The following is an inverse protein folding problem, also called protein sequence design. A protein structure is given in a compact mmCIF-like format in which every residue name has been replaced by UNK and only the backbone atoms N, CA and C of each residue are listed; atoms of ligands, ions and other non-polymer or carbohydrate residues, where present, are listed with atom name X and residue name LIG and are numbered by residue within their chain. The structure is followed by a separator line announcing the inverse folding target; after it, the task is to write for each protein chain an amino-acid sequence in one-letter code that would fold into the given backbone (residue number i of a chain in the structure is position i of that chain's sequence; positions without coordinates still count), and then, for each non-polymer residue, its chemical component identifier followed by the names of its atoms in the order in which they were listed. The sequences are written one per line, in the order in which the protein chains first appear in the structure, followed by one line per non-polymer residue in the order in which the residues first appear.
data_IF_258382855737
#
_entry.id   IF_258382855737
#
_cell.length_a   1.000
_cell.length_b   1.000
_cell.length_c   1.000
_cell.angle_alpha   90.00
_cell.angle_beta   90.00
_cell.angle_gamma   90.00
#
_symmetry.space_group_name_H-M   'P 1'
#
loop_
_entity.id
_entity.type
_entity.pdbx_description
1 polymer ?
#
# COMPACT_ATOMS: atom_id res chain seq x y z
N UNK A 1 -9.61 -7.71 5.30
CA UNK A 1 -10.13 -7.87 4.18
C UNK A 1 -9.13 -7.59 2.96
N UNK A 2 -9.08 -9.03 2.29
CA UNK A 2 -8.52 -8.78 1.06
C UNK A 2 -9.57 -8.39 0.32
N UNK A 3 -9.04 -6.84 -0.68
CA UNK A 3 -9.06 -6.62 -1.83
C UNK A 3 -8.68 -7.54 -3.51
N UNK A 4 -9.70 -8.22 -4.26
CA UNK A 4 -9.27 -8.80 -5.21
C UNK A 4 -9.33 -8.09 -6.28
N UNK A 5 -8.03 -8.31 -6.88
CA UNK A 5 -7.96 -7.60 -8.25
C UNK A 5 -7.09 -8.53 -8.62
N UNK A 6 -7.24 -8.04 -10.26
CA UNK A 6 -6.61 -8.79 -11.19
C UNK A 6 -5.22 -8.62 -10.92
N UNK A 7 -4.27 -9.82 -11.58
CA UNK A 7 -2.54 -9.90 -11.39
C UNK A 7 -1.87 -8.35 -11.63
N UNK A 8 -1.05 -7.95 -11.69
CA UNK A 8 -0.17 -6.83 -11.92
C UNK A 8 0.92 -7.44 -12.80
N UNK A 9 1.02 -6.75 -13.78
CA UNK A 9 2.40 -7.15 -14.57
C UNK A 9 2.84 -6.00 -14.89
N UNK A 10 4.50 -6.03 -14.96
CA UNK A 10 5.40 -4.64 -14.99
C UNK A 10 4.83 -4.22 -15.99
N UNK A 11 5.16 -4.89 -17.54
CA UNK A 11 4.54 -4.28 -18.78
C UNK A 11 2.86 -3.71 -18.82
N UNK A 12 1.85 -3.90 -17.71
CA UNK A 12 0.80 -3.34 -17.63
C UNK A 12 0.89 -1.89 -16.43
N UNK A 13 2.00 -1.73 -15.94
CA UNK A 13 1.75 -0.70 -15.03
C UNK A 13 1.64 0.77 -15.99
N UNK A 14 0.76 1.79 -15.93
CA UNK A 14 0.74 3.18 -16.28
C UNK A 14 2.03 4.42 -15.24
N UNK A 15 1.30 4.00 -14.37
CA UNK A 15 1.94 5.21 -13.88
C UNK A 15 1.87 5.19 -11.98
N UNK A 16 3.29 5.24 -11.24
CA UNK A 16 2.32 5.47 -10.03
C UNK A 16 3.08 6.94 -9.47
N UNK A 17 2.26 7.57 -8.89
CA UNK A 17 2.22 8.91 -8.47
C UNK A 17 1.80 9.48 -7.20
N UNK A 18 2.67 10.48 -6.51
CA UNK A 18 2.06 10.98 -5.50
C UNK A 18 1.57 12.17 -5.60
N UNK A 19 0.29 12.63 -4.98
CA UNK A 19 -0.50 13.18 -4.91
C UNK A 19 -1.06 14.17 -3.94
N UNK A 20 -0.36 15.25 -3.24
CA UNK A 20 -0.89 16.17 -2.26
C UNK A 20 -1.61 14.80 -1.04
N UNK A 21 -0.51 14.30 -0.54
CA UNK A 21 -0.64 12.72 0.35
C UNK A 21 -0.85 11.98 -0.07
N UNK A 22 -1.50 11.92 -1.14
CA UNK A 22 -2.11 10.63 -1.50
C UNK A 22 -1.53 9.65 -2.71
N UNK A 23 -1.64 8.48 -3.12
CA UNK A 23 -0.53 7.40 -3.62
C UNK A 23 -1.53 7.08 -4.41
N UNK A 24 -1.58 6.91 -6.42
CA UNK A 24 -1.90 6.92 -7.12
C UNK A 24 -1.53 5.75 -7.96
N UNK A 25 -1.67 4.79 -8.37
CA UNK A 25 -1.55 3.64 -8.96
C UNK A 25 -2.36 3.08 -10.37
N UNK A 26 -2.00 3.34 -11.27
CA UNK A 26 -2.71 2.91 -12.75
C UNK A 26 -1.91 1.97 -13.13
N UNK A 27 -2.67 0.70 -13.47
CA UNK A 27 -2.62 -0.04 -14.36
C UNK A 27 -3.81 -0.69 -15.86
N UNK A 28 -3.37 -1.70 -16.61
CA UNK A 28 -4.49 -2.23 -17.75
C UNK A 28 -4.29 -3.39 -17.18
N UNK A 29 -6.11 -3.72 -16.68
CA UNK A 29 -6.13 -4.82 -16.59
C UNK A 29 -7.48 -5.14 -17.88
N UNK A 30 -7.63 -6.39 -18.80
CA UNK A 30 -8.38 -6.53 -19.88
C UNK A 30 -9.00 -5.43 -20.33
N UNK A 31 -8.11 -4.59 -20.91
CA UNK A 31 -8.38 -3.57 -21.52
C UNK A 31 -9.04 -2.36 -21.12
N UNK A 32 -8.64 -2.40 -19.96
CA UNK A 32 -9.56 -1.40 -19.27
C UNK A 32 -8.34 -0.55 -18.29
N UNK A 33 -8.86 0.58 -17.51
CA UNK A 33 -7.95 1.05 -16.82
C UNK A 33 -8.36 1.02 -15.17
N UNK A 34 -7.42 0.61 -14.18
CA UNK A 34 -8.10 0.55 -13.13
C UNK A 34 -6.75 1.35 -12.17
N UNK A 35 -7.11 2.07 -11.32
CA UNK A 35 -6.31 3.14 -10.48
C UNK A 35 -6.95 2.73 -8.90
N UNK A 36 -6.12 2.74 -8.39
CA UNK A 36 -5.96 2.08 -6.66
C UNK A 36 -5.12 3.63 -6.01
N UNK A 37 -6.19 3.82 -5.36
CA UNK A 37 -6.21 5.49 -4.83
C UNK A 37 -5.55 4.81 -3.45
N UNK A 38 -4.47 5.31 -2.89
CA UNK A 38 -4.03 5.23 -1.10
C UNK A 38 -3.95 6.35 -0.42
N UNK A 39 -4.94 6.55 -0.02
CA UNK A 39 -5.62 7.94 0.77
C UNK A 39 -4.75 8.16 2.51
N UNK A 40 -3.93 9.26 2.03
CA UNK A 40 -3.60 9.60 2.92
C UNK A 40 -2.09 9.23 3.67
N UNK A 41 -1.13 8.83 3.02
CA UNK A 41 0.14 8.11 3.29
C UNK A 41 0.56 8.57 3.84
N UNK A 42 1.31 7.91 5.12
CA UNK A 42 2.29 8.26 6.01
C UNK A 42 3.42 7.36 6.24
N UNK A 43 3.65 6.28 5.20
CA UNK A 43 4.28 5.53 5.06
C UNK A 43 4.62 4.70 4.03
N UNK A 44 5.54 4.81 3.19
CA UNK A 44 5.70 4.04 1.99
C UNK A 44 7.11 3.35 1.63
N UNK A 45 7.49 2.02 1.67
CA UNK A 45 8.70 1.32 1.29
C UNK A 45 8.24 0.41 0.28
N UNK A 46 9.13 -0.21 -0.72
CA UNK A 46 9.53 -0.95 -1.76
C UNK A 46 10.52 -1.97 -1.37
N UNK A 47 9.88 -3.43 -1.99
CA UNK A 47 11.27 -4.38 -1.60
C UNK A 47 11.08 -4.90 -3.19
N UNK A 48 12.19 -5.12 -3.57
CA UNK A 48 12.54 -5.72 -4.83
C UNK A 48 11.97 -6.93 -5.03
N UNK A 49 11.89 -7.90 -6.51
CA UNK A 49 11.33 -9.04 -6.11
C UNK A 49 12.29 -10.20 -5.40
N UNK A 50 13.54 -10.08 -5.76
CA UNK A 50 14.63 -11.16 -5.24
C UNK A 50 15.16 -11.17 -4.34
N UNK A 51 14.70 -9.54 -3.23
CA UNK A 51 14.39 -9.75 -1.55
C UNK A 51 12.89 -9.96 -1.38
N UNK A 52 12.21 -10.50 -1.77
CA UNK A 52 10.86 -10.93 -1.41
C UNK A 52 11.01 -12.82 -0.98
N UNK A 53 10.54 -12.98 0.30
CA UNK A 53 10.51 -14.21 0.70
C UNK A 53 9.29 -14.62 0.04
N UNK A 54 9.64 -16.51 -0.75
CA UNK A 54 8.07 -16.96 -1.77
C UNK A 54 7.18 -17.26 -0.60
N UNK A 55 7.29 -17.32 0.53
CA UNK A 55 5.90 -17.37 1.09
C UNK A 55 5.16 -16.13 0.97
N UNK A 56 5.42 -15.36 0.85
CA UNK A 56 4.48 -13.97 0.95
C UNK A 56 3.92 -13.45 -0.59
N UNK A 57 4.07 -14.40 -1.61
CA UNK A 57 4.10 -14.23 -2.60
C UNK A 57 2.49 -14.35 -3.36
N UNK A 58 1.61 -13.44 -2.64
CA UNK A 58 0.34 -13.35 -3.28
C UNK A 58 0.31 -11.52 -4.42
N UNK A 59 -0.20 -12.17 -5.40
CA UNK A 59 -0.06 -11.05 -6.59
C UNK A 59 -1.31 -10.29 -6.02
N UNK A 60 -0.81 -8.88 -6.18
CA UNK A 60 -2.12 -7.85 -5.93
C UNK A 60 -2.56 -7.26 -4.73
N UNK A 61 -3.02 -7.21 -4.25
CA UNK A 61 -3.55 -5.67 -3.25
C UNK A 61 -3.90 -6.34 -1.92
N UNK A 62 -3.13 -6.28 -0.70
CA UNK A 62 -3.46 -7.35 0.12
C UNK A 62 -3.61 -6.38 1.32
N UNK A 63 -4.66 -6.06 2.41
CA UNK A 63 -4.84 -5.73 4.21
C UNK A 63 -3.91 -6.59 4.65
N UNK A 64 -3.00 -6.11 5.38
CA UNK A 64 -2.37 -6.95 6.45
C UNK A 64 -3.19 -6.35 7.77
N UNK A 65 -3.41 -7.71 8.49
CA UNK A 65 -3.86 -7.65 10.24
C UNK A 65 -3.01 -7.25 10.73
N UNK A 66 -2.86 -6.98 12.33
CA UNK A 66 -1.56 -7.25 13.12
C UNK A 66 -0.07 -6.57 12.67
N UNK A 67 -0.27 -5.62 11.49
CA UNK A 67 1.00 -5.42 10.97
C UNK A 67 2.72 -4.67 12.14
N UNK A 68 3.23 -5.22 11.59
CA UNK A 68 4.40 -4.98 12.52
C UNK A 68 4.95 -3.60 11.99
N UNK A 69 4.59 -3.38 10.68
CA UNK A 69 5.46 -1.82 10.11
C UNK A 69 3.99 -0.99 10.83
N UNK A 70 3.23 -0.66 11.04
CA UNK A 70 2.43 0.07 11.74
C UNK A 70 2.66 0.33 13.01
N UNK A 71 3.16 -1.07 13.74
CA UNK A 71 3.41 -0.74 15.29
C UNK A 71 4.54 -0.19 15.49
N UNK A 72 5.63 -0.25 14.47
CA UNK A 72 7.12 -0.02 14.66
C UNK A 72 6.79 1.57 14.32
N UNK A 73 6.33 2.06 13.33
CA UNK A 73 5.67 3.46 13.02
C UNK A 73 5.46 3.92 14.24
N UNK A 74 4.69 2.89 14.89
CA UNK A 74 3.88 4.48 16.32
C UNK A 74 4.67 4.30 17.31
N UNK A 75 5.55 2.93 17.47
CA UNK A 75 6.88 3.13 18.67
C UNK A 75 7.46 4.56 18.16
N UNK A 76 7.98 4.57 17.29
CA UNK A 76 9.22 5.64 17.30
C UNK A 76 8.55 7.17 16.64
N UNK A 77 7.01 7.08 16.81
CA UNK A 77 6.06 8.68 17.20
C UNK A 77 6.40 9.35 18.36
N UNK A 78 6.44 10.81 18.82
CA UNK A 78 6.07 11.30 20.06
C UNK A 78 4.48 11.05 20.06
N UNK A 79 4.17 11.34 21.18
CA UNK A 79 2.27 11.28 21.55
C UNK A 79 2.17 12.52 20.62
N UNK A 80 2.44 13.76 20.83
CA UNK A 80 2.59 14.94 20.08
C UNK A 80 2.20 14.57 18.52
N UNK A 81 2.90 13.63 17.51
CA UNK A 81 2.87 13.66 16.52
C UNK A 81 2.39 12.55 15.69
N UNK A 82 1.69 11.64 17.07
CA UNK A 82 0.59 10.47 16.86
C UNK A 82 -0.83 11.64 16.69
N UNK A 83 -0.70 12.45 17.59
CA UNK A 83 -2.11 13.38 18.05
C UNK A 83 -2.28 14.32 16.66
N UNK A 84 -1.10 14.52 16.59
CA UNK A 84 -1.17 15.39 14.96
C UNK A 84 -1.31 14.29 13.73
N UNK A 85 -0.77 13.62 13.51
CA UNK A 85 -1.01 13.10 12.61
C UNK A 85 -2.26 12.04 12.18
N UNK A 86 -2.76 11.45 13.30
CA UNK A 86 -3.99 10.51 13.31
C UNK A 86 -5.35 11.58 14.07
N UNK A 87 -5.05 12.57 14.35
CA UNK A 87 -6.28 13.52 15.15
C UNK A 87 -6.55 12.30 16.48
N UNK A 88 -5.91 11.30 17.32
CA UNK A 88 -6.03 10.60 17.78
C UNK A 88 -6.75 9.13 17.81
N UNK A 89 -7.02 9.18 16.23
CA UNK A 89 -7.42 8.12 15.51
C UNK A 89 -6.47 6.90 15.01
N UNK A 90 -5.13 6.82 15.26
CA UNK A 90 -4.35 6.16 14.40
C UNK A 90 -4.94 4.71 14.79
N UNK A 91 -5.70 3.72 15.61
CA UNK A 91 -6.16 2.63 15.22
C UNK A 91 -7.04 2.43 13.93
N UNK A 92 -7.17 3.55 13.03
CA UNK A 92 -7.67 3.70 11.42
C UNK A 92 -6.72 3.32 10.77
N UNK A 93 -5.45 3.54 11.13
CA UNK A 93 -4.37 3.49 9.96
C UNK A 93 -4.56 1.96 9.72
N UNK A 94 -4.10 1.68 8.42
CA UNK A 94 -4.44 0.47 7.46
C UNK A 94 -2.58 0.23 6.74
N UNK A 95 -2.38 -0.45 6.24
CA UNK A 95 -1.03 -1.48 6.48
C UNK A 95 -1.58 -2.28 4.94
N UNK A 96 -1.36 -1.92 3.75
CA UNK A 96 -1.90 -2.41 2.66
C UNK A 96 -0.39 -3.05 1.99
N UNK A 97 -0.03 -4.22 1.37
CA UNK A 97 0.88 -5.17 0.63
C UNK A 97 0.30 -4.95 -0.95
N UNK A 98 0.85 -4.34 -1.76
CA UNK A 98 0.62 -4.15 -3.80
C UNK A 98 1.77 -5.19 -3.87
N UNK A 99 1.21 -6.30 -4.79
CA UNK A 99 2.43 -7.11 -4.79
C UNK A 99 2.90 -6.99 -6.22
N UNK A 100 3.19 -6.85 -6.90
CA UNK A 100 3.49 -7.08 -8.79
C UNK A 100 4.43 -7.71 -9.64
N UNK A 101 3.72 -8.49 -10.14
CA UNK A 101 5.18 -9.67 -11.02
C UNK A 101 6.28 -9.31 -11.57
N UNK A 102 7.06 -9.43 -11.24
CA UNK A 102 8.37 -9.47 -11.94
C UNK A 102 9.41 -7.89 -11.47
N UNK A 103 8.20 -7.21 -10.67
CA UNK A 103 8.54 -5.93 -10.04
C UNK A 103 8.87 -5.94 -8.08
N UNK A 104 8.24 -6.25 -7.51
CA UNK A 104 8.43 -6.58 -5.77
C UNK A 104 7.07 -5.96 -5.14
N UNK A 105 7.62 -6.19 -4.05
CA UNK A 105 6.25 -5.53 -2.89
C UNK A 105 6.42 -4.10 -2.92
N UNK A 106 4.84 -3.51 -2.58
CA UNK A 106 5.01 -2.26 -1.70
C UNK A 106 4.67 -2.70 -0.52
N UNK A 107 5.23 -1.42 0.45
CA UNK A 107 4.30 -1.64 1.31
C UNK A 107 3.74 -0.48 1.58
N UNK A 108 2.45 -0.41 2.10
CA UNK A 108 1.70 1.30 2.04
C UNK A 108 0.94 1.67 3.33
N UNK A 109 1.27 2.40 4.49
CA UNK A 109 0.34 2.69 5.38
C UNK A 109 0.00 3.84 5.29
N UNK A 110 -1.58 3.48 5.44
CA UNK A 110 -2.48 4.84 4.78
C UNK A 110 -3.62 4.93 5.21
N UNK A 111 -4.45 5.74 5.50
CA UNK A 111 -6.04 5.94 5.80
C UNK A 111 -6.93 4.87 5.44
N UNK A 112 -6.82 4.35 3.92
CA UNK A 112 -7.78 3.67 3.31
C UNK A 112 -7.52 3.65 1.98
N UNK A 113 -8.47 2.81 1.11
CA UNK A 113 -7.98 2.86 -0.04
C UNK A 113 -9.41 3.27 -0.67
N UNK A 114 -9.28 3.82 -2.55
CA UNK A 114 -10.52 3.93 -3.58
C UNK A 114 -9.95 2.92 -4.81
N UNK A 115 -10.56 2.29 -4.82
CA UNK A 115 -10.89 1.75 -6.44
C UNK A 115 -11.32 2.24 -7.61
N UNK A 116 -10.93 2.79 -8.54
CA UNK A 116 -11.83 3.40 -9.77
C UNK A 116 -11.56 2.67 -11.01
#
# INVERSE_FOLDING_TARGET
MNIEIPPIYEEDIIEFVQRKGDAIFKYYSNGKIIEIVFNCVYEFDFIEIDYINETDWKFGLELQSNSMHIEKMIRNMSKEKIHRAFGGEYKKVQHYKLVIDDVGMYNVICKGISLN
#
